data_IF_294537807797
#
_entry.id   IF_294537807797
#
_cell.length_a   1.000
_cell.length_b   1.000
_cell.length_c   1.000
_cell.angle_alpha   90.00
_cell.angle_beta   90.00
_cell.angle_gamma   90.00
#
_symmetry.space_group_name_H-M   'P 1'
#
loop_
_entity.id
_entity.type
_entity.pdbx_description
1 polymer ?
#
# COMPACT_ATOMS: atom_id res chain seq x y z
N UNK A 1 -2.23 -11.73 -3.34
CA UNK A 1 -3.88 -11.29 -3.16
C UNK A 1 -4.83 -10.45 -4.16
N UNK A 2 -4.21 -9.65 -3.68
CA UNK A 2 -4.64 -8.50 -4.68
C UNK A 2 -4.63 -8.40 -6.11
N UNK A 3 -3.32 -8.57 -6.75
CA UNK A 3 -3.54 -8.67 -8.11
C UNK A 3 -4.24 -10.11 -8.89
N UNK A 4 -4.54 -11.47 -7.99
CA UNK A 4 -5.59 -12.27 -8.09
C UNK A 4 -6.44 -11.49 -8.39
N UNK A 5 -7.11 -11.05 -7.48
CA UNK A 5 -8.58 -10.20 -7.25
C UNK A 5 -8.62 -9.26 -8.29
N UNK A 6 -7.68 -8.64 -8.69
CA UNK A 6 -7.61 -7.75 -9.63
C UNK A 6 -7.82 -7.86 -11.25
N UNK A 7 -6.94 -9.63 -11.48
CA UNK A 7 -6.73 -10.14 -12.89
C UNK A 7 -8.41 -10.69 -13.33
N UNK A 8 -8.73 -11.14 -11.80
CA UNK A 8 -10.03 -12.07 -11.99
C UNK A 8 -11.26 -11.29 -12.43
N UNK A 9 -10.94 -9.10 -12.41
CA UNK A 9 -11.89 -8.59 -12.87
C UNK A 9 -11.80 -7.70 -14.27
N UNK A 10 -10.52 -8.27 -14.96
CA UNK A 10 -9.95 -7.97 -16.17
C UNK A 10 -8.92 -6.58 -16.07
N UNK A 11 -8.46 -6.44 -14.60
CA UNK A 11 -6.84 -5.34 -14.47
C UNK A 11 -5.90 -5.88 -14.62
N UNK A 12 -5.26 -5.64 -15.82
CA UNK A 12 -4.48 -6.33 -16.62
C UNK A 12 -2.83 -4.86 -15.87
N UNK A 13 -3.35 -3.63 -16.34
CA UNK A 13 -1.95 -3.00 -15.28
C UNK A 13 -2.00 -2.88 -14.20
N UNK A 14 -0.90 -3.95 -13.40
CA UNK A 14 -0.44 -3.71 -12.03
C UNK A 14 0.58 -3.59 -11.63
N UNK A 15 0.71 -1.63 -11.12
CA UNK A 15 2.73 -1.37 -10.60
C UNK A 15 2.41 -1.18 -9.05
N UNK A 16 3.93 -1.74 -8.52
CA UNK A 16 4.38 -0.86 -7.78
C UNK A 16 3.83 -2.59 -6.48
N UNK A 17 4.07 -2.07 -5.51
CA UNK A 17 3.93 -3.16 -4.11
C UNK A 17 5.31 -3.24 -3.79
N UNK A 18 6.19 -2.55 -3.85
CA UNK A 18 7.73 -3.42 -3.73
C UNK A 18 8.11 -2.41 -2.20
N UNK A 19 7.18 -2.12 -1.15
CA UNK A 19 7.19 -1.40 0.08
C UNK A 19 6.37 -2.29 0.79
N UNK A 20 7.26 -2.30 2.08
CA UNK A 20 6.52 -3.11 3.11
C UNK A 20 6.76 -1.79 4.54
N UNK A 21 5.41 -1.01 4.93
CA UNK A 21 5.20 -0.43 5.95
C UNK A 21 5.95 -0.88 7.62
N UNK A 22 5.75 -2.25 7.68
CA UNK A 22 5.98 -2.57 8.76
C UNK A 22 8.28 -2.89 8.76
N UNK A 23 8.63 -3.46 7.77
CA UNK A 23 10.20 -3.30 8.05
C UNK A 23 10.70 -1.56 7.63
N UNK A 24 9.92 -1.33 7.07
CA UNK A 24 10.92 -0.19 6.32
C UNK A 24 10.50 0.99 7.20
N UNK A 25 10.57 1.16 8.64
CA UNK A 25 10.67 2.35 9.60
C UNK A 25 10.63 3.64 9.08
N UNK A 26 12.11 3.90 8.63
CA UNK A 26 12.21 5.13 8.04
C UNK A 26 11.25 6.32 7.27
N UNK A 27 10.44 5.65 6.75
CA UNK A 27 9.44 5.94 5.85
C UNK A 27 7.89 5.78 5.94
N UNK A 28 7.65 4.53 6.46
CA UNK A 28 6.40 4.38 7.23
C UNK A 28 6.05 4.20 8.18
N UNK A 29 4.87 5.01 8.72
CA UNK A 29 4.45 4.63 10.11
C UNK A 29 3.32 3.30 9.72
N UNK A 30 3.44 2.57 11.15
CA UNK A 30 3.20 0.90 11.15
C UNK A 30 2.37 0.90 12.13
N UNK A 31 1.09 0.47 12.23
CA UNK A 31 0.47 0.04 13.23
C UNK A 31 0.72 -1.38 14.26
N UNK A 32 1.24 -2.31 13.35
CA UNK A 32 1.58 -3.85 13.46
C UNK A 32 2.90 -3.38 14.25
N UNK A 33 4.06 -2.65 13.89
CA UNK A 33 5.26 -2.19 14.27
C UNK A 33 5.37 -1.46 16.19
N UNK A 34 4.68 -0.35 15.85
CA UNK A 34 4.04 0.83 16.81
C UNK A 34 3.24 1.11 17.63
N UNK A 35 2.22 0.24 17.23
CA UNK A 35 0.98 0.95 17.96
C UNK A 35 0.23 1.90 18.02
N UNK A 36 0.49 2.79 18.82
CA UNK A 36 -0.21 4.18 18.80
C UNK A 36 0.74 5.39 18.07
N UNK A 37 0.81 5.40 16.37
CA UNK A 37 1.47 5.71 15.58
C UNK A 37 0.54 7.04 14.36
N UNK A 38 1.13 7.52 13.35
CA UNK A 38 0.40 8.34 12.56
C UNK A 38 0.05 7.43 11.42
N UNK A 39 -0.57 8.24 10.11
CA UNK A 39 -1.17 7.41 9.57
C UNK A 39 -0.70 8.04 8.28
N UNK A 40 -0.64 7.44 7.10
CA UNK A 40 -0.06 7.93 5.52
C UNK A 40 -1.44 7.53 4.71
N UNK A 41 -1.32 8.56 3.90
CA UNK A 41 -2.34 8.34 2.99
C UNK A 41 -2.39 7.82 1.32
N UNK A 42 -3.19 7.61 0.57
CA UNK A 42 -2.39 7.69 -1.07
C UNK A 42 -3.27 8.49 -1.56
N UNK A 43 -3.41 9.33 -2.45
CA UNK A 43 -4.18 10.27 -3.18
C UNK A 43 -3.63 10.02 -4.88
N UNK A 44 -5.24 10.34 -5.38
CA UNK A 44 -5.20 10.38 -6.50
C UNK A 44 -6.18 11.58 -7.02
N UNK A 45 -5.60 12.43 -8.19
CA UNK A 45 -6.24 13.66 -8.59
C UNK A 45 -6.98 13.91 -10.29
N UNK A 46 -7.95 13.68 -10.81
CA UNK A 46 -7.92 14.33 -12.25
C UNK A 46 -7.89 15.34 -12.37
N UNK A 47 -6.93 15.81 -13.75
CA UNK A 47 -6.33 17.33 -13.73
C UNK A 47 -7.80 18.05 -14.46
#
# INVERSE_FOLDING_TARGET
LARLRLRAVGVTGVFGADFCTFSDSSRFFSYRRDGLTGRMASLILMR
#
